data_IF_894185870675
#
_entry.id   IF_894185870675
#
_cell.length_a   1.000
_cell.length_b   1.000
_cell.length_c   1.000
_cell.angle_alpha   90.00
_cell.angle_beta   90.00
_cell.angle_gamma   90.00
#
_symmetry.space_group_name_H-M   'P 1'
#
loop_
_entity.id
_entity.type
_entity.pdbx_description
1 polymer ?
#
# COMPACT_ATOMS: atom_id res chain seq x y z
N UNK A 1 -22.19 -5.84 -6.57
CA UNK A 1 -20.79 -6.77 -6.66
C UNK A 1 -19.25 -6.08 -6.61
N UNK A 2 -18.86 -5.94 -5.76
CA UNK A 2 -17.55 -5.48 -5.50
C UNK A 2 -16.51 -6.47 -6.34
N UNK A 3 -15.25 -6.37 -6.32
CA UNK A 3 -14.40 -6.90 -6.49
C UNK A 3 -12.73 -6.45 -5.56
N UNK A 4 -12.31 -7.38 -4.91
CA UNK A 4 -11.13 -7.40 -4.31
C UNK A 4 -9.99 -7.15 -5.03
N UNK A 5 -8.83 -6.60 -5.14
CA UNK A 5 -7.74 -6.59 -5.50
C UNK A 5 -6.49 -6.47 -4.77
N UNK A 6 -5.98 -7.37 -5.10
CA UNK A 6 -4.19 -7.09 -4.61
C UNK A 6 -3.06 -6.78 -5.38
N UNK A 7 -2.55 -5.37 -5.59
CA UNK A 7 -1.62 -4.49 -6.07
C UNK A 7 -0.42 -5.37 -5.13
N UNK A 8 0.76 -5.60 -6.21
CA UNK A 8 2.02 -5.52 -5.73
C UNK A 8 3.24 -4.75 -6.29
N UNK A 9 3.57 -4.08 -6.18
CA UNK A 9 5.00 -3.25 -6.77
C UNK A 9 5.54 -2.49 -6.13
N UNK A 10 7.10 -2.40 -6.48
CA UNK A 10 8.22 -1.37 -5.95
C UNK A 10 7.84 0.19 -6.14
N UNK A 11 7.07 0.94 -6.74
CA UNK A 11 6.76 1.71 -6.87
C UNK A 11 5.78 2.57 -6.16
N UNK A 12 5.75 3.18 -5.05
CA UNK A 12 4.51 3.89 -4.11
C UNK A 12 4.08 4.84 -4.85
N UNK A 13 4.24 5.64 -6.08
CA UNK A 13 3.41 6.39 -6.66
C UNK A 13 2.19 5.86 -7.32
N UNK A 14 2.38 4.57 -7.75
CA UNK A 14 1.38 3.93 -8.22
C UNK A 14 0.15 3.61 -7.26
N UNK A 15 0.71 3.42 -5.90
CA UNK A 15 -0.47 2.67 -4.52
C UNK A 15 -1.42 3.69 -4.24
N UNK A 16 -0.41 5.43 -4.42
CA UNK A 16 -1.53 6.46 -4.03
C UNK A 16 -2.89 6.76 -4.85
N UNK A 17 -2.70 6.03 -5.89
CA UNK A 17 -3.99 6.00 -6.51
C UNK A 17 -5.23 4.96 -6.68
N UNK A 18 -4.47 3.81 -6.51
CA UNK A 18 -5.47 2.85 -6.80
C UNK A 18 -5.86 2.01 -5.48
N UNK A 19 -5.00 1.70 -4.13
CA UNK A 19 -5.34 1.39 -3.35
C UNK A 19 -5.75 2.05 -2.12
N UNK A 20 -7.04 1.04 -1.07
CA UNK A 20 -7.19 1.83 -0.14
C UNK A 20 -6.38 1.75 1.52
N UNK A 21 -5.54 0.99 1.36
CA UNK A 21 -4.42 0.52 2.27
C UNK A 21 -3.48 -0.18 1.12
N UNK A 22 -2.13 0.34 1.99
CA UNK A 22 -0.93 -0.07 1.93
C UNK A 22 -0.13 -0.85 2.58
N UNK A 23 0.56 -2.22 2.15
CA UNK A 23 1.09 -2.87 3.74
C UNK A 23 3.07 -3.04 3.21
N UNK A 24 3.93 -2.60 3.57
CA UNK A 24 5.41 -2.62 3.56
C UNK A 24 6.16 -4.10 4.10
N UNK A 25 6.55 -4.54 3.45
CA UNK A 25 7.28 -5.77 3.32
C UNK A 25 9.05 -5.83 3.43
N UNK A 26 9.65 -5.78 3.91
CA UNK A 26 11.09 -6.14 4.17
C UNK A 26 11.47 -7.35 4.55
N UNK A 27 12.41 -8.46 3.74
CA UNK A 27 13.04 -9.63 4.01
C UNK A 27 11.94 -10.33 4.36
N UNK A 28 10.77 -10.16 3.25
CA UNK A 28 9.31 -11.53 3.45
C UNK A 28 8.73 -10.91 4.61
N UNK A 29 8.91 -9.93 5.41
CA UNK A 29 8.14 -9.70 6.53
C UNK A 29 7.54 -8.36 6.61
N UNK A 30 5.88 -8.83 6.86
CA UNK A 30 5.24 -7.39 6.83
C UNK A 30 6.11 -6.79 8.40
N UNK A 31 6.30 -5.10 7.48
CA UNK A 31 7.00 -4.05 8.77
C UNK A 31 5.82 -3.38 9.44
N UNK A 32 4.99 -2.26 8.08
CA UNK A 32 4.03 -1.76 8.52
C UNK A 32 2.90 -1.66 7.09
N UNK A 33 1.77 -1.42 8.15
CA UNK A 33 0.57 -1.57 7.52
C UNK A 33 -0.47 -0.41 7.75
N UNK A 34 -0.56 0.16 6.79
CA UNK A 34 -1.57 1.51 7.05
C UNK A 34 -2.34 1.98 5.92
N UNK A 35 -3.42 2.90 6.28
CA UNK A 35 -4.26 3.28 4.77
C UNK A 35 -3.40 4.83 3.74
N UNK A 36 -3.60 4.41 2.69
CA UNK A 36 -2.62 5.35 1.83
C UNK A 36 -2.87 6.77 2.17
N UNK A 37 -3.88 7.50 2.52
CA UNK A 37 -3.69 8.93 3.20
C UNK A 37 -2.42 9.07 4.02
N UNK A 38 -2.34 8.38 5.15
CA UNK A 38 -1.38 7.85 6.27
C UNK A 38 -0.15 7.83 5.84
N UNK A 39 0.15 7.16 4.62
CA UNK A 39 1.78 7.03 4.28
C UNK A 39 2.16 8.36 3.93
N UNK A 40 1.43 9.34 3.01
CA UNK A 40 1.50 10.06 2.18
C UNK A 40 1.63 11.11 2.58
N UNK A 41 1.08 11.71 4.18
CA UNK A 41 1.32 13.10 4.14
C UNK A 41 2.41 12.88 5.48
N UNK A 42 2.62 11.80 5.59
CA UNK A 42 4.32 12.48 6.47
C UNK A 42 5.90 10.86 6.00
N UNK A 43 5.91 11.57 4.81
CA UNK A 43 7.06 10.30 3.82
C UNK A 43 8.28 10.34 4.61
#
# INVERSE_FOLDING_TARGET
>A
MGNTIILVTHDMGVHANIADRVGIMYAGRMIEEAQVEEIFENP
#
